data_IF_123899508925
#
_entry.id   IF_123899508925
#
_cell.length_a   1.000
_cell.length_b   1.000
_cell.length_c   1.000
_cell.angle_alpha   90.00
_cell.angle_beta   90.00
_cell.angle_gamma   90.00
#
_symmetry.space_group_name_H-M   'P 1'
#
loop_
_entity.id
_entity.type
_entity.pdbx_description
1 polymer ?
#
# COMPACT_ATOMS: atom_id res chain seq x y z
N UNK A 1 -0.37 -1.88 -15.82
CA UNK A 1 -1.26 -0.90 -15.27
C UNK A 1 -2.43 -0.94 -16.73
N UNK A 2 -3.57 -1.46 -15.77
CA UNK A 2 -4.70 -1.19 -17.63
C UNK A 2 -4.86 -0.09 -17.55
N UNK A 3 -4.97 -0.29 -19.20
CA UNK A 3 -5.50 0.96 -20.29
C UNK A 3 -6.49 1.39 -20.18
N UNK A 4 -7.03 1.33 -19.32
CA UNK A 4 -9.20 1.75 -18.58
C UNK A 4 -9.02 3.07 -18.22
N UNK A 5 -8.20 3.65 -18.04
CA UNK A 5 -7.70 5.67 -17.74
C UNK A 5 -6.90 5.99 -18.80
N UNK A 6 -6.28 5.63 -19.82
CA UNK A 6 -5.40 5.71 -20.91
C UNK A 6 -5.91 7.53 -21.99
N UNK A 7 -7.78 7.20 -22.07
CA UNK A 7 -7.92 8.34 -22.53
C UNK A 7 -8.74 9.72 -21.51
N UNK A 8 -8.36 9.25 -20.44
CA UNK A 8 -9.21 9.92 -19.22
C UNK A 8 -8.39 11.96 -18.97
N UNK A 9 -6.98 11.60 -19.47
CA UNK A 9 -6.36 13.20 -19.33
C UNK A 9 -5.00 12.83 -20.14
N UNK A 10 -4.89 14.08 -20.26
CA UNK A 10 -3.24 14.23 -21.54
C UNK A 10 -2.16 15.16 -20.61
N UNK A 11 -0.70 14.79 -20.88
CA UNK A 11 0.45 15.86 -19.95
C UNK A 11 0.20 17.40 -20.01
N UNK A 12 -0.82 17.73 -21.26
CA UNK A 12 -0.89 19.16 -21.37
C UNK A 12 -2.03 19.51 -20.36
N UNK A 13 -2.94 19.06 -19.52
CA UNK A 13 -3.67 19.03 -18.86
C UNK A 13 -3.44 19.00 -17.16
N UNK A 14 -2.22 18.72 -17.39
CA UNK A 14 -1.26 18.48 -15.59
C UNK A 14 -1.65 17.50 -14.75
N UNK A 15 -0.53 17.21 -14.03
CA UNK A 15 -0.84 15.83 -13.32
C UNK A 15 -2.26 15.97 -12.50
N UNK A 16 -3.31 14.60 -13.06
CA UNK A 16 -4.27 14.61 -12.58
C UNK A 16 -4.80 13.96 -11.14
N UNK A 17 -3.68 12.97 -10.80
CA UNK A 17 -3.75 12.06 -9.87
C UNK A 17 -3.26 13.11 -8.36
N UNK A 18 -4.02 12.52 -7.46
CA UNK A 18 -3.74 12.69 -6.07
C UNK A 18 -3.73 11.47 -5.01
N UNK A 19 -3.09 11.30 -4.14
CA UNK A 19 -2.86 10.41 -2.87
C UNK A 19 -4.59 10.73 -2.42
N UNK A 20 -5.07 9.42 -1.60
CA UNK A 20 -6.22 9.02 -0.87
C UNK A 20 -6.57 10.04 0.03
N UNK A 21 -5.46 10.38 0.62
CA UNK A 21 -5.07 11.61 1.98
C UNK A 21 -5.47 13.00 1.47
N UNK A 22 -5.51 13.10 -0.10
CA UNK A 22 -6.31 14.52 -0.23
C UNK A 22 -5.14 15.52 -0.59
N UNK A 23 -3.70 14.70 -0.91
CA UNK A 23 -2.55 15.70 -1.16
C UNK A 23 -2.23 15.32 -2.79
N UNK A 24 -2.73 16.74 -3.27
CA UNK A 24 -2.22 16.91 -4.91
C UNK A 24 -1.15 17.00 -5.37
N UNK A 25 0.17 16.93 -4.58
CA UNK A 25 1.90 17.41 -4.50
C UNK A 25 2.63 16.19 -4.52
N UNK A 26 2.00 14.94 -3.50
CA UNK A 26 2.94 13.57 -3.41
C UNK A 26 3.89 13.31 -2.33
N UNK A 27 3.72 14.92 -1.38
CA UNK A 27 4.88 14.88 -0.45
C UNK A 27 4.11 14.42 0.94
N UNK A 28 2.99 14.22 1.21
CA UNK A 28 2.45 13.82 2.63
C UNK A 28 2.64 12.19 2.36
N UNK A 29 3.09 11.56 1.65
CA UNK A 29 3.44 9.80 1.89
C UNK A 29 4.73 10.16 2.20
N UNK A 30 4.92 9.47 3.43
CA UNK A 30 6.56 9.02 4.23
C UNK A 30 6.24 7.63 4.54
N UNK A 31 7.12 6.45 4.35
CA UNK A 31 7.13 5.42 4.62
C UNK A 31 7.81 4.82 5.54
N UNK A 32 8.13 4.31 6.78
CA UNK A 32 8.96 3.55 7.45
C UNK A 32 8.49 2.52 7.32
N UNK A 33 10.42 1.60 7.47
CA UNK A 33 10.38 0.77 7.56
C UNK A 33 10.93 -0.17 9.00
N UNK A 34 10.22 -1.03 9.61
CA UNK A 34 11.00 -2.18 10.33
C UNK A 34 11.07 -3.40 9.84
N UNK A 35 11.94 -3.67 10.45
CA UNK A 35 12.51 -5.65 10.09
C UNK A 35 12.13 -6.00 11.17
N UNK A 36 11.32 -6.82 11.30
CA UNK A 36 11.03 -8.14 12.38
C UNK A 36 11.90 -9.45 12.43
N UNK A 37 12.66 -9.21 11.31
CA UNK A 37 13.10 -10.67 11.02
C UNK A 37 14.47 -11.26 12.07
N UNK A 38 14.33 -12.61 12.31
CA UNK A 38 15.12 -12.88 12.57
C UNK A 38 16.57 -12.87 12.09
N UNK A 39 17.92 -12.11 12.83
CA UNK A 39 18.84 -12.13 11.88
C UNK A 39 19.67 -13.60 10.92
N UNK A 40 19.67 -14.47 11.55
CA UNK A 40 20.08 -15.79 11.38
C UNK A 40 19.18 -16.31 10.17
N UNK A 41 17.86 -15.90 9.99
CA UNK A 41 17.44 -16.52 9.10
C UNK A 41 17.32 -15.54 8.42
N UNK A 42 17.76 -14.70 8.27
CA UNK A 42 17.55 -13.34 6.90
C UNK A 42 18.80 -13.87 6.28
N UNK A 43 19.77 -13.47 7.46
CA UNK A 43 21.41 -13.59 6.33
C UNK A 43 21.60 -15.03 5.94
N UNK A 44 21.05 -15.78 6.19
CA UNK A 44 20.97 -17.46 5.48
C UNK A 44 20.06 -17.42 4.36
N UNK A 45 18.90 -17.28 4.01
CA UNK A 45 18.28 -16.80 3.12
C UNK A 45 19.22 -15.72 1.80
N UNK A 46 19.41 -14.85 2.58
CA UNK A 46 20.47 -13.92 1.81
C UNK A 46 21.41 -14.99 0.65
N UNK A 47 22.05 -15.44 1.65
CA UNK A 47 23.45 -16.11 1.31
C UNK A 47 23.09 -17.68 0.26
N UNK A 48 21.60 -17.80 0.64
CA UNK A 48 21.67 -19.33 0.60
C UNK A 48 20.54 -19.64 -0.94
N UNK A 49 19.49 -18.45 -0.64
CA UNK A 49 18.28 -18.64 -1.18
C UNK A 49 18.30 -17.78 -2.77
N UNK A 50 19.39 -17.71 -3.52
CA UNK A 50 19.16 -17.11 -4.72
C UNK A 50 20.55 -17.68 -5.70
N UNK A 51 19.69 -19.08 -5.54
CA UNK A 51 20.41 -20.31 -6.81
C UNK A 51 19.91 -21.27 -8.09
N UNK A 52 20.95 -20.34 -8.49
CA UNK A 52 20.04 -20.39 -10.03
C UNK A 52 19.33 -21.97 -10.64
N UNK A 53 19.68 -22.97 -10.13
CA UNK A 53 19.51 -24.46 -10.29
C UNK A 53 17.99 -24.54 -9.39
N UNK A 54 17.32 -23.71 -8.58
CA UNK A 54 16.01 -24.31 -8.48
C UNK A 54 15.14 -23.27 -8.25
N UNK A 55 14.04 -23.28 -8.03
CA UNK A 55 12.84 -21.75 -7.54
C UNK A 55 13.69 -20.51 -7.30
N UNK A 56 14.39 -20.99 -6.42
CA UNK A 56 14.83 -19.13 -5.41
C UNK A 56 14.82 -18.13 -6.18
N UNK A 57 15.72 -19.11 -7.60
CA UNK A 57 16.10 -17.55 -8.58
C UNK A 57 15.03 -16.56 -9.19
N UNK A 58 13.67 -17.84 -9.09
CA UNK A 58 12.66 -16.96 -9.43
C UNK A 58 11.90 -16.61 -8.34
N UNK A 59 12.38 -16.04 -7.10
CA UNK A 59 11.74 -15.64 -6.18
C UNK A 59 10.45 -16.40 -5.50
N UNK A 60 10.51 -17.42 -5.83
CA UNK A 60 9.65 -18.61 -5.05
C UNK A 60 10.08 -18.32 -3.54
N UNK A 61 9.53 -17.83 -2.60
CA UNK A 61 9.89 -18.07 -1.45
C UNK A 61 9.75 -19.67 -0.75
N UNK A 62 8.58 -20.49 -0.72
CA UNK A 62 8.60 -21.40 -0.60
C UNK A 62 10.10 -22.71 -0.90
N UNK A 63 10.46 -22.39 -2.18
CA UNK A 63 12.19 -23.43 -2.56
C UNK A 63 13.04 -22.73 -1.57
N UNK A 64 13.01 -21.57 -0.40
CA UNK A 64 13.91 -21.31 0.30
C UNK A 64 13.87 -22.26 1.61
N UNK A 65 14.82 -23.35 2.01
CA UNK A 65 14.98 -24.31 3.00
C UNK A 65 14.97 -23.18 4.40
N UNK A 66 15.12 -22.27 4.31
CA UNK A 66 15.58 -21.23 5.34
C UNK A 66 14.37 -20.70 5.72
N UNK A 67 13.63 -20.46 5.32
CA UNK A 67 11.78 -19.70 5.20
C UNK A 67 10.86 -21.31 6.12
N UNK A 68 10.11 -20.64 6.96
CA UNK A 68 9.08 -21.82 7.32
C UNK A 68 7.57 -20.88 6.66
N UNK A 69 7.28 -21.32 5.67
CA UNK A 69 6.15 -20.80 5.38
C UNK A 69 4.72 -21.10 5.84
N UNK A 70 3.81 -20.53 5.99
CA UNK A 70 2.84 -20.52 6.34
C UNK A 70 1.79 -21.28 5.09
N UNK A 71 0.50 -21.75 4.52
CA UNK A 71 -0.32 -22.18 3.83
C UNK A 71 -1.02 -20.94 3.63
N UNK A 72 -1.29 -20.76 2.48
CA UNK A 72 -1.92 -19.23 2.14
C UNK A 72 -3.35 -18.60 2.71
N UNK A 73 -3.72 -20.04 2.93
CA UNK A 73 -5.20 -20.10 3.16
C UNK A 73 -5.07 -19.23 5.08
N UNK A 74 -3.88 -19.92 5.79
CA UNK A 74 -3.50 -19.90 6.86
C UNK A 74 -3.72 -18.18 6.99
N UNK A 75 -2.65 -17.61 6.09
CA UNK A 75 -2.17 -16.46 5.81
C UNK A 75 -3.79 -15.29 5.65
N UNK A 76 -4.56 -15.88 5.33
CA UNK A 76 -5.58 -15.13 4.66
C UNK A 76 -6.74 -14.79 5.95
N UNK A 77 -6.49 -15.81 6.73
CA UNK A 77 -6.93 -16.01 7.85
C UNK A 77 -6.83 -14.79 8.75
N UNK A 78 -5.61 -14.53 8.88
CA UNK A 78 -5.00 -13.20 9.87
C UNK A 78 -5.20 -11.89 9.04
N UNK A 79 -6.56 -11.63 9.62
CA UNK A 79 -7.34 -10.29 9.58
C UNK A 79 -8.02 -9.31 10.66
N UNK A 80 -7.50 -8.12 10.85
CA UNK A 80 -7.78 -7.78 11.96
C UNK A 80 -9.37 -7.16 11.88
N UNK A 81 -10.13 -7.18 12.93
CA UNK A 81 -11.67 -6.61 12.51
C UNK A 81 -11.07 -4.95 12.98
N UNK A 82 -12.07 -4.25 11.59
CA UNK A 82 -11.51 -2.97 11.60
C UNK A 82 -11.71 -2.19 12.95
N UNK A 83 -10.78 -1.14 13.18
CA UNK A 83 -11.15 -0.25 14.40
C UNK A 83 -11.80 0.95 14.74
N UNK A 84 -11.84 1.05 13.18
CA UNK A 84 -12.68 2.07 12.61
C UNK A 84 -14.00 1.96 12.22
N UNK A 85 -15.22 2.54 12.76
CA UNK A 85 -16.50 2.21 12.08
C UNK A 85 -16.84 3.13 11.14
N UNK A 86 -16.36 2.82 9.57
CA UNK A 86 -16.62 3.30 8.73
C UNK A 86 -16.85 2.48 7.88
N UNK A 87 -17.86 3.12 6.44
CA UNK A 87 -18.17 2.69 5.52
C UNK A 87 -17.12 2.00 4.63
N UNK A 88 -16.54 0.60 4.40
CA UNK A 88 -15.26 0.53 3.48
C UNK A 88 -15.90 -0.57 2.48
N UNK A 89 -17.06 -1.31 2.36
CA UNK A 89 -17.68 -1.46 1.20
C UNK A 89 -18.22 -0.77 0.16
N UNK A 90 -17.45 -0.29 -0.87
CA UNK A 90 -18.25 0.46 -1.94
C UNK A 90 -19.53 -0.06 -2.40
N UNK A 91 -19.99 0.64 -3.63
CA UNK A 91 -19.73 2.22 -4.25
C UNK A 91 -19.73 2.97 -3.16
N UNK A 92 -18.84 4.29 -3.33
CA UNK A 92 -18.65 5.45 -2.36
C UNK A 92 -18.96 6.50 -2.97
N UNK A 93 -19.49 7.69 -2.85
CA UNK A 93 -19.88 9.06 -3.26
C UNK A 93 -18.76 9.82 -2.84
N UNK A 94 -17.81 9.41 -1.57
CA UNK A 94 -16.06 9.79 -1.66
C UNK A 94 -15.24 9.07 -0.67
N UNK A 95 -14.39 9.03 -0.27
CA UNK A 95 -13.59 8.19 0.06
C UNK A 95 -13.43 8.46 1.84
N UNK A 96 -13.47 7.14 2.57
CA UNK A 96 -13.77 7.06 3.87
C UNK A 96 -12.34 8.17 4.42
N UNK A 97 -12.80 8.57 5.43
CA UNK A 97 -11.84 9.27 6.44
C UNK A 97 -11.74 10.88 5.86
N UNK A 98 -12.61 11.04 5.15
CA UNK A 98 -12.78 12.65 5.04
C UNK A 98 -11.50 13.51 4.31
N UNK A 99 -11.14 12.99 3.04
CA UNK A 99 -9.48 13.75 2.30
C UNK A 99 -9.79 14.61 1.57
N UNK A 100 -10.21 15.60 1.67
CA UNK A 100 -10.54 16.91 0.67
C UNK A 100 -9.56 16.99 0.25
N UNK A 101 -9.55 17.46 -1.23
CA UNK A 101 -7.72 17.62 -1.36
C UNK A 101 -7.11 19.26 -1.03
N UNK A 102 -6.41 19.38 -0.61
CA UNK A 102 -5.68 20.60 0.34
C UNK A 102 -4.27 20.91 -0.71
N UNK A 103 -4.55 22.16 -1.70
CA UNK A 103 -3.05 22.46 -2.15
C UNK A 103 -2.39 23.07 -1.27
N UNK A 104 -1.25 23.34 -1.14
CA UNK A 104 -0.08 23.79 -0.44
C UNK A 104 0.51 25.02 -1.22
N UNK A 105 1.20 26.05 -0.49
CA UNK A 105 2.17 25.91 0.72
C UNK A 105 1.91 25.82 2.05
N UNK A 106 0.64 26.35 2.19
CA UNK A 106 0.24 26.15 3.91
C UNK A 106 0.04 25.01 4.20
N UNK A 107 0.09 24.81 5.52
CA UNK A 107 -0.08 23.80 6.53
C UNK A 107 -1.68 23.31 6.12
N UNK A 108 -1.58 21.94 6.14
CA UNK A 108 -2.86 21.05 5.92
C UNK A 108 -3.84 20.85 7.44
N UNK A 109 -5.09 21.12 6.84
CA UNK A 109 -5.81 21.00 7.93
C UNK A 109 -6.51 20.11 8.27
N UNK A 110 -6.88 19.57 9.35
CA UNK A 110 -7.15 17.98 10.08
C UNK A 110 -8.97 17.86 9.25
N UNK A 111 -9.60 17.17 8.78
CA UNK A 111 -10.63 17.23 8.83
C UNK A 111 -11.26 16.01 9.22
N UNK A 112 -12.90 15.65 9.80
CA UNK A 112 -13.16 14.84 10.27
C UNK A 112 -14.41 14.85 9.36
N UNK A 113 -15.73 13.48 9.51
CA UNK A 113 -16.56 13.71 9.15
C UNK A 113 -17.70 14.54 9.35
N UNK A 114 -17.96 15.32 10.28
CA UNK A 114 -18.41 16.26 10.70
C UNK A 114 -18.39 17.13 10.73
N UNK A 115 -16.92 17.50 10.04
CA UNK A 115 -16.44 18.56 9.30
C UNK A 115 -16.21 19.01 7.63
N UNK A 116 -16.91 17.55 6.98
CA UNK A 116 -16.27 17.40 5.68
C UNK A 116 -16.63 18.26 4.79
N UNK A 117 -15.79 18.75 4.21
CA UNK A 117 -16.87 20.08 3.14
C UNK A 117 -17.11 19.55 1.59
N UNK A 118 -18.22 19.99 1.35
CA UNK A 118 -18.69 19.18 0.09
C UNK A 118 -18.28 18.87 -0.76
#
# INVERSE_FOLDING_TARGET
MSDKFASRWTEADGWPFVYATGDATGYSFHGDFQNGWDVNVLQNAIDYCNNPNDDTINGVADACSYFKMIPAAQAQSCQLSSVVQEGVDGPFAKLPGCNPIQAGPGDATLYTDDNCPA
#
